data_IF_635994791346
#
_entry.id   IF_635994791346
#
_cell.length_a   1.000
_cell.length_b   1.000
_cell.length_c   1.000
_cell.angle_alpha   90.00
_cell.angle_beta   90.00
_cell.angle_gamma   90.00
#
_symmetry.space_group_name_H-M   'P 1'
#
loop_
_entity.id
_entity.type
_entity.pdbx_description
1 polymer ?
#
# COMPACT_ATOMS: atom_id res chain seq x y z
N UNK A 1 7.86 -7.30 -17.11
CA UNK A 1 9.13 -7.39 -16.52
C UNK A 1 9.79 -7.91 -15.30
N UNK A 2 10.70 -9.07 -15.02
CA UNK A 2 11.20 -9.71 -13.82
C UNK A 2 12.51 -9.16 -13.39
N UNK A 3 12.95 -9.22 -12.44
CA UNK A 3 14.01 -8.43 -11.74
C UNK A 3 15.75 -9.56 -12.40
N UNK A 4 16.18 -8.77 -12.71
CA UNK A 4 17.39 -9.59 -13.57
C UNK A 4 18.35 -10.44 -12.14
N UNK A 5 18.82 -11.28 -12.22
CA UNK A 5 19.68 -12.32 -11.48
C UNK A 5 20.86 -12.10 -11.34
N UNK A 6 21.57 -11.89 -10.55
CA UNK A 6 23.03 -11.63 -10.69
C UNK A 6 23.91 -12.96 -10.64
N UNK A 7 25.07 -12.55 -11.59
CA UNK A 7 25.49 -13.96 -12.09
C UNK A 7 26.53 -14.64 -10.57
N UNK A 8 26.98 -15.80 -10.39
CA UNK A 8 27.58 -16.26 -9.46
C UNK A 8 28.88 -15.98 -9.75
N UNK A 9 30.09 -15.40 -8.71
CA UNK A 9 31.19 -14.92 -8.73
C UNK A 9 31.88 -16.84 -8.64
N UNK A 10 32.75 -16.99 -9.88
CA UNK A 10 33.83 -17.96 -9.38
C UNK A 10 34.91 -17.86 -8.88
N UNK A 11 35.42 -19.30 -8.21
CA UNK A 11 36.74 -19.86 -7.61
C UNK A 11 37.71 -19.25 -7.55
N UNK A 12 38.58 -18.63 -7.52
CA UNK A 12 40.14 -18.47 -7.12
C UNK A 12 41.21 -19.00 -5.92
N UNK A 13 41.98 -19.58 -6.67
CA UNK A 13 42.37 -20.90 -6.30
C UNK A 13 43.83 -20.98 -4.57
N UNK A 14 43.30 -21.76 -3.57
CA UNK A 14 44.55 -21.97 -2.53
C UNK A 14 45.72 -21.26 -2.79
N UNK A 15 46.18 -21.10 -2.07
CA UNK A 15 48.09 -20.69 -1.64
C UNK A 15 48.41 -21.04 0.00
N UNK A 16 48.75 -22.08 -0.30
CA UNK A 16 49.78 -22.82 1.41
C UNK A 16 50.69 -22.37 1.51
N UNK A 17 50.42 -22.51 3.27
CA UNK A 17 51.98 -22.33 4.31
C UNK A 17 52.26 -21.21 5.25
N UNK A 18 51.39 -21.44 6.35
CA UNK A 18 52.22 -20.70 7.56
C UNK A 18 51.47 -21.09 8.95
N UNK A 19 52.22 -22.22 10.15
CA UNK A 19 51.63 -22.68 10.79
C UNK A 19 51.85 -21.91 12.29
N UNK A 20 51.81 -22.50 13.19
CA UNK A 20 50.58 -21.94 13.98
C UNK A 20 50.80 -21.21 14.79
N UNK A 21 49.64 -20.05 16.15
CA UNK A 21 49.88 -19.62 17.47
C UNK A 21 48.03 -19.59 17.88
N UNK A 22 47.80 -20.70 18.10
CA UNK A 22 47.10 -20.91 19.75
C UNK A 22 45.92 -19.89 19.97
N UNK A 23 45.19 -20.05 19.82
CA UNK A 23 44.05 -19.59 21.30
C UNK A 23 42.86 -20.11 20.61
N UNK A 24 41.95 -21.42 20.83
CA UNK A 24 40.89 -22.12 20.49
C UNK A 24 40.27 -22.41 22.07
N UNK A 25 39.08 -21.94 22.41
CA UNK A 25 38.32 -23.32 22.37
C UNK A 25 36.49 -22.63 22.29
N UNK A 26 35.65 -23.48 21.90
CA UNK A 26 35.46 -24.26 21.31
C UNK A 26 34.27 -24.43 20.42
N UNK A 27 33.86 -25.11 19.34
CA UNK A 27 32.53 -25.44 18.32
C UNK A 27 31.72 -25.83 19.53
N UNK A 28 31.07 -24.48 18.71
CA UNK A 28 29.13 -25.66 19.72
C UNK A 28 28.01 -24.77 19.02
N UNK A 29 27.71 -25.72 17.94
CA UNK A 29 26.00 -25.63 17.77
C UNK A 29 25.27 -24.80 16.95
N UNK A 30 24.89 -24.77 16.01
CA UNK A 30 23.90 -23.86 15.54
C UNK A 30 22.58 -23.57 16.19
N UNK A 31 22.50 -22.24 16.87
CA UNK A 31 20.87 -22.16 17.51
C UNK A 31 19.62 -22.72 16.46
N UNK A 32 19.23 -23.84 16.97
CA UNK A 32 18.14 -24.35 16.38
C UNK A 32 16.85 -23.46 15.27
N UNK A 33 16.56 -24.24 14.12
CA UNK A 33 15.45 -24.23 13.84
C UNK A 33 14.23 -24.67 14.95
N UNK A 34 12.91 -23.95 14.63
CA UNK A 34 11.75 -24.11 15.47
C UNK A 34 11.31 -23.34 16.60
N UNK A 35 11.46 -22.15 16.02
CA UNK A 35 10.27 -21.14 16.98
C UNK A 35 9.20 -20.77 16.17
N UNK A 36 8.08 -21.27 16.06
CA UNK A 36 6.68 -20.94 15.21
C UNK A 36 6.69 -19.46 16.20
N UNK A 37 7.29 -18.60 15.24
CA UNK A 37 6.59 -17.01 15.08
C UNK A 37 5.27 -17.15 14.97
N UNK A 38 4.29 -17.16 15.45
CA UNK A 38 2.91 -17.18 15.58
C UNK A 38 2.56 -16.12 14.04
N UNK A 39 1.51 -16.32 13.53
CA UNK A 39 1.40 -16.10 12.26
C UNK A 39 1.01 -14.06 12.80
N UNK A 40 1.71 -13.61 12.16
CA UNK A 40 2.02 -12.27 12.14
C UNK A 40 1.10 -11.75 10.94
N UNK A 41 -0.08 -11.30 12.16
CA UNK A 41 -1.13 -10.67 11.65
C UNK A 41 -0.41 -9.64 10.57
N UNK A 42 -0.78 -10.13 9.23
CA UNK A 42 0.07 -9.43 7.94
C UNK A 42 -1.00 -8.18 7.96
N UNK A 43 -1.39 -7.43 8.78
CA UNK A 43 -2.59 -6.27 8.84
C UNK A 43 -1.76 -4.95 8.27
N UNK A 44 -1.41 -4.90 7.17
CA UNK A 44 -0.83 -3.64 6.52
C UNK A 44 -0.47 -2.69 7.76
N UNK A 45 0.25 -1.30 7.46
CA UNK A 45 0.51 -0.40 8.22
C UNK A 45 -0.58 0.71 7.94
N UNK A 46 -0.96 1.63 8.72
CA UNK A 46 -2.09 2.54 8.45
C UNK A 46 -1.18 3.20 7.12
N UNK A 47 0.37 3.63 7.58
CA UNK A 47 0.93 4.65 6.40
C UNK A 47 0.72 4.19 5.43
N UNK A 48 1.10 2.63 5.09
CA UNK A 48 1.13 1.95 3.58
C UNK A 48 -0.55 2.00 3.19
N UNK A 49 -1.60 2.04 3.99
CA UNK A 49 -2.94 1.66 3.48
C UNK A 49 -3.05 3.17 2.83
N UNK A 50 -2.80 4.25 3.64
CA UNK A 50 -2.80 5.43 3.10
C UNK A 50 -1.79 5.87 1.31
N UNK A 51 -0.92 4.93 1.36
CA UNK A 51 -0.15 5.25 0.47
C UNK A 51 -0.79 4.49 -0.89
N UNK A 52 -1.03 3.34 -0.58
CA UNK A 52 -1.54 2.48 -1.75
C UNK A 52 -3.10 2.65 -2.49
N UNK A 53 -3.64 3.02 -1.10
CA UNK A 53 -5.16 3.07 -1.42
C UNK A 53 -5.31 4.66 -0.21
N UNK A 54 -5.30 5.31 -0.95
CA UNK A 54 -6.03 6.58 -0.25
C UNK A 54 -7.45 6.92 0.22
N UNK A 55 -7.53 7.21 1.57
CA UNK A 55 -9.31 7.38 1.84
C UNK A 55 -9.15 9.09 1.82
N UNK A 56 -10.89 9.13 0.80
CA UNK A 56 -11.02 10.29 0.42
C UNK A 56 -12.39 10.84 1.11
N UNK A 57 -12.27 9.96 2.49
CA UNK A 57 -13.92 10.54 2.95
C UNK A 57 -14.33 11.81 3.56
N UNK A 58 -13.54 12.30 3.86
CA UNK A 58 -13.56 13.87 3.40
C UNK A 58 -14.21 14.51 2.60
N UNK A 59 -13.40 14.28 1.14
CA UNK A 59 -13.55 14.98 -0.04
C UNK A 59 -14.90 14.23 -0.37
N UNK A 60 -15.01 13.18 -0.62
CA UNK A 60 -16.24 12.41 -0.54
C UNK A 60 -17.38 13.21 -0.33
N UNK A 61 -17.49 13.69 1.54
CA UNK A 61 -18.68 14.40 2.03
C UNK A 61 -18.84 15.74 1.20
N UNK A 62 -18.02 16.29 0.70
CA UNK A 62 -17.74 17.72 0.03
C UNK A 62 -18.17 17.16 -1.52
N UNK A 63 -18.09 16.19 -1.62
CA UNK A 63 -18.59 16.07 -3.29
C UNK A 63 -20.37 15.58 -2.73
N UNK A 64 -20.69 15.12 -1.49
CA UNK A 64 -22.10 14.93 -1.36
C UNK A 64 -22.78 16.05 -1.18
N UNK A 65 -22.06 16.99 -0.69
CA UNK A 65 -22.70 18.44 -0.03
C UNK A 65 -22.98 19.31 -1.46
N UNK A 66 -21.93 19.38 -2.22
CA UNK A 66 -22.00 19.76 -2.93
C UNK A 66 -22.66 19.60 -4.54
N UNK A 67 -22.90 18.32 -4.57
CA UNK A 67 -23.49 18.11 -5.85
C UNK A 67 -23.53 16.45 -5.59
N UNK A 68 -25.17 16.13 -4.75
CA UNK A 68 -24.91 14.54 -4.15
C UNK A 68 -25.48 13.73 -5.22
N UNK A 69 -26.16 13.44 -6.40
CA UNK A 69 -26.21 12.55 -6.98
C UNK A 69 -24.48 11.86 -7.43
N UNK A 70 -23.49 12.38 -7.61
CA UNK A 70 -22.32 11.72 -7.98
C UNK A 70 -20.98 11.69 -6.41
N UNK A 71 -21.18 12.00 -5.31
CA UNK A 71 -21.05 11.94 -4.18
C UNK A 71 -21.47 10.90 -3.61
N UNK A 72 -22.86 10.60 -3.33
CA UNK A 72 -23.42 9.37 -3.07
C UNK A 72 -22.52 7.86 -3.77
N UNK A 73 -22.42 8.44 -5.19
CA UNK A 73 -21.77 6.94 -5.74
C UNK A 73 -20.66 6.94 -5.30
N UNK A 74 -19.49 7.92 -5.26
CA UNK A 74 -18.25 7.94 -4.41
C UNK A 74 -18.46 7.54 -2.99
N UNK A 75 -19.13 7.58 -1.92
CA UNK A 75 -19.68 6.86 -1.00
C UNK A 75 -19.78 5.04 -1.32
N UNK A 76 -20.08 5.07 -2.05
CA UNK A 76 -20.17 3.54 -2.15
C UNK A 76 -19.03 3.02 -2.72
N UNK A 77 -18.17 3.71 -3.43
CA UNK A 77 -16.51 3.62 -4.31
C UNK A 77 -15.82 3.20 -2.86
N UNK A 78 -15.95 4.24 -2.10
CA UNK A 78 -15.03 4.52 -0.74
C UNK A 78 -15.38 3.51 0.65
N UNK A 79 -16.40 2.97 0.48
CA UNK A 79 -16.78 1.86 1.90
C UNK A 79 -16.38 0.79 0.75
N UNK A 80 -16.06 0.29 -0.23
CA UNK A 80 -15.69 -0.43 -0.81
C UNK A 80 -14.17 -0.33 -0.79
N UNK A 81 -13.77 0.70 -0.90
CA UNK A 81 -12.19 0.45 -0.48
C UNK A 81 -11.94 0.44 0.51
N UNK A 82 -12.48 0.46 1.39
CA UNK A 82 -11.95 0.13 3.46
C UNK A 82 -12.10 -1.24 3.09
N UNK A 83 -13.78 -1.81 2.85
CA UNK A 83 -13.88 -3.06 3.06
C UNK A 83 -12.40 -4.14 2.06
N UNK A 84 -12.11 -3.97 1.12
CA UNK A 84 -11.03 -4.22 0.05
C UNK A 84 -9.48 -4.37 1.16
N UNK A 85 -9.37 -3.17 1.68
CA UNK A 85 -8.31 -2.99 2.57
C UNK A 85 -8.39 -3.59 4.04
N UNK A 86 -9.37 -4.04 4.60
CA UNK A 86 -9.44 -5.25 5.57
C UNK A 86 -9.57 -6.35 5.33
N UNK A 87 -9.65 -6.69 3.94
CA UNK A 87 -9.30 -7.71 3.13
C UNK A 87 -7.79 -8.34 2.76
N UNK A 88 -7.08 -7.28 2.96
CA UNK A 88 -5.94 -7.47 2.11
C UNK A 88 -5.76 -7.00 0.56
N UNK A 89 -6.62 -6.66 -0.01
CA UNK A 89 -7.09 -6.62 -1.29
C UNK A 89 -6.81 -5.46 -2.28
N UNK A 90 -5.37 -5.10 -2.15
CA UNK A 90 -4.58 -4.04 -2.47
C UNK A 90 -4.95 -3.50 -3.83
N UNK A 91 -5.57 -4.71 -4.59
CA UNK A 91 -5.44 -4.14 -6.32
C UNK A 91 -6.98 -3.59 -6.22
N UNK A 92 -7.70 -4.04 -5.64
CA UNK A 92 -9.61 -3.91 -5.61
C UNK A 92 -9.38 -2.97 -5.42
N UNK A 93 -8.87 -2.47 -3.95
CA UNK A 93 -8.74 -1.22 -3.10
C UNK A 93 -7.97 -0.06 -3.49
N UNK A 94 -7.11 -0.25 -4.38
CA UNK A 94 -6.59 0.67 -5.42
C UNK A 94 -7.37 1.70 -6.56
N UNK A 95 -8.45 0.34 -7.17
CA UNK A 95 -9.09 0.68 -7.79
C UNK A 95 -10.24 1.35 -7.99
N UNK A 96 -10.92 1.16 -6.43
CA UNK A 96 -12.04 1.05 -5.86
C UNK A 96 -11.73 3.32 -5.21
N UNK A 97 -10.69 3.14 -4.38
CA UNK A 97 -10.17 4.46 -4.22
C UNK A 97 -9.64 5.31 -5.43
N UNK A 98 -9.28 4.88 -6.61
CA UNK A 98 -8.96 5.81 -7.63
C UNK A 98 -10.60 6.26 -8.17
N UNK A 99 -11.65 5.27 -8.52
CA UNK A 99 -12.84 5.78 -8.91
C UNK A 99 -13.48 6.65 -7.94
N UNK A 100 -13.64 6.81 -6.72
CA UNK A 100 -13.67 7.52 -5.91
C UNK A 100 -12.94 9.06 -5.68
N UNK A 101 -11.65 9.13 -5.85
CA UNK A 101 -11.34 10.20 -6.07
C UNK A 101 -11.80 10.71 -7.46
N UNK A 102 -11.54 10.28 -8.45
CA UNK A 102 -12.11 11.16 -9.69
C UNK A 102 -13.96 11.27 -9.97
N UNK A 103 -14.23 10.20 -9.19
CA UNK A 103 -16.07 10.90 -8.87
C UNK A 103 -16.21 12.31 -7.87
N UNK A 104 -15.19 12.28 -6.60
CA UNK A 104 -15.27 13.35 -6.02
C UNK A 104 -14.85 14.97 -6.60
N UNK A 105 -13.93 14.50 -7.46
CA UNK A 105 -13.77 15.58 -7.52
C UNK A 105 -14.23 16.22 -9.23
N UNK A 106 -14.80 15.48 -9.88
CA UNK A 106 -16.48 15.46 -10.81
C UNK A 106 -17.11 15.99 -10.39
N UNK A 107 -17.77 15.45 -9.19
CA UNK A 107 -18.91 15.72 -8.38
C UNK A 107 -18.38 17.92 -7.93
N UNK A 108 -17.31 17.60 -7.13
CA UNK A 108 -16.97 19.09 -6.90
C UNK A 108 -17.23 19.95 -8.11
N UNK A 109 -16.27 20.08 -9.21
CA UNK A 109 -16.75 20.51 -10.22
C UNK A 109 -17.67 20.80 -11.21
N UNK A 110 -18.67 19.79 -10.95
CA UNK A 110 -19.79 20.09 -11.67
C UNK A 110 -21.01 20.34 -10.21
N UNK A 111 -20.63 20.83 -9.42
CA UNK A 111 -21.04 21.29 -8.19
C UNK A 111 -20.97 22.71 -8.21
N UNK A 112 -19.48 23.25 -8.18
CA UNK A 112 -19.03 24.67 -8.08
C UNK A 112 -19.92 25.13 -9.58
N UNK A 113 -19.56 24.56 -10.51
CA UNK A 113 -20.09 25.08 -12.01
C UNK A 113 -21.45 25.13 -12.25
N UNK A 114 -22.84 24.54 -11.52
CA UNK A 114 -23.74 24.99 -11.24
C UNK A 114 -24.41 25.99 -9.98
N UNK A 115 -22.96 25.87 -8.80
CA UNK A 115 -23.41 27.25 -7.98
C UNK A 115 -23.30 28.42 -8.44
N UNK A 116 -21.79 28.83 -9.26
CA UNK A 116 -21.52 29.67 -9.84
C UNK A 116 -22.54 30.15 -11.03
N UNK A 117 -22.72 29.40 -11.92
CA UNK A 117 -24.43 29.39 -13.21
C UNK A 117 -25.39 30.33 -12.50
N UNK A 118 -26.46 29.58 -11.06
CA UNK A 118 -26.82 30.05 -10.01
C UNK A 118 -26.98 31.33 -9.61
N UNK A 119 -25.05 31.52 -9.23
CA UNK A 119 -25.23 32.81 -8.73
C UNK A 119 -24.95 34.49 -9.51
N UNK A 120 -24.43 33.68 -10.84
CA UNK A 120 -24.42 34.51 -12.03
C UNK A 120 -26.22 34.72 -12.86
N UNK A 121 -27.10 33.87 -12.39
CA UNK A 121 -28.54 34.16 -13.45
C UNK A 121 -29.43 34.67 -12.42
N UNK A 122 -29.62 34.39 -11.03
CA UNK A 122 -30.42 35.20 -9.62
C UNK A 122 -29.27 36.21 -8.72
#
# INVERSE_FOLDING_TARGET
MPPKRAPPAKDAPLDKDVPPAKDAPPAGAPPAADAPQKPLEERQTPEELAFYAPNYMCLTILAVIVFPPLGLIAIFFSHKTQQANKNSEWEDAYINSSRTGWLDVFAILIGLGLIYAYTLLI
#
